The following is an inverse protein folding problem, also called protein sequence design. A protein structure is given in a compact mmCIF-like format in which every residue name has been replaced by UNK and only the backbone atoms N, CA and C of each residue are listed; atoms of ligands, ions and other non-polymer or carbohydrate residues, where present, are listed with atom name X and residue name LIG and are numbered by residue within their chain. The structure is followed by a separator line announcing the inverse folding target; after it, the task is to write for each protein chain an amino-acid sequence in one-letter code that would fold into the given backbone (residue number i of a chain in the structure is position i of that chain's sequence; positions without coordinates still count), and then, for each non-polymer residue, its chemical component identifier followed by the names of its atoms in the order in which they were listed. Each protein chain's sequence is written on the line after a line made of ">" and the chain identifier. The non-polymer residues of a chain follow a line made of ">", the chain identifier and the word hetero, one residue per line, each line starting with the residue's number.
data_IF_738263021291
#
_entry.id   IF_738263021291
#
_cell.length_a   1.000
_cell.length_b   1.000
_cell.length_c   1.000
_cell.angle_alpha   90.00
_cell.angle_beta   90.00
_cell.angle_gamma   90.00
#
_symmetry.space_group_name_H-M   'P 1'
#
loop_
_entity.id
_entity.type
_entity.pdbx_description
1 polymer ?
#
# COMPACT_ATOMS: atom_id res chain seq x y z
N UNK A 1 35.36 8.31 32.40
CA UNK A 1 34.66 8.87 31.05
C UNK A 1 35.07 7.70 29.95
N UNK A 2 34.00 7.56 29.24
CA UNK A 2 34.24 6.13 28.50
C UNK A 2 34.35 6.84 27.07
N UNK A 3 35.72 7.01 26.41
CA UNK A 3 36.15 7.57 25.50
C UNK A 3 36.42 6.56 24.30
N UNK A 4 35.46 5.62 24.39
CA UNK A 4 35.05 4.43 23.34
C UNK A 4 33.82 5.23 22.43
N UNK A 5 34.41 6.09 21.51
CA UNK A 5 33.71 6.53 20.60
C UNK A 5 33.77 5.41 19.49
N UNK A 6 32.55 5.54 18.36
CA UNK A 6 32.24 4.18 17.56
C UNK A 6 33.20 4.79 16.66
N UNK A 7 33.51 3.84 16.36
CA UNK A 7 34.78 4.03 14.37
C UNK A 7 34.00 5.07 13.33
N UNK A 8 34.42 6.02 13.28
CA UNK A 8 33.60 7.00 12.82
C UNK A 8 33.45 6.71 11.06
N UNK A 9 34.71 5.51 10.70
CA UNK A 9 34.20 4.70 9.47
C UNK A 9 33.09 3.36 9.42
N UNK A 10 32.19 3.35 10.55
CA UNK A 10 31.62 2.66 10.53
C UNK A 10 30.08 3.29 11.43
N UNK A 11 30.13 4.30 11.43
CA UNK A 11 28.78 4.95 11.82
C UNK A 11 28.11 4.82 10.62
N UNK A 12 28.46 4.99 9.45
CA UNK A 12 27.29 4.47 8.54
C UNK A 12 26.09 3.62 8.51
N UNK A 13 27.21 2.55 8.51
CA UNK A 13 26.75 0.86 8.84
C UNK A 13 25.66 0.68 9.63
N UNK A 14 26.60 1.21 11.27
CA UNK A 14 25.16 1.21 12.01
C UNK A 14 24.23 1.91 11.90
N UNK A 15 24.22 3.12 11.80
CA UNK A 15 22.81 3.98 11.36
C UNK A 15 22.11 3.38 10.33
N UNK A 16 22.34 2.84 9.22
CA UNK A 16 22.07 2.10 8.18
C UNK A 16 21.57 0.81 8.65
N UNK A 17 22.11 0.01 9.16
CA UNK A 17 21.49 -1.10 10.12
C UNK A 17 20.06 -0.83 11.00
N UNK A 18 20.19 0.13 11.75
CA UNK A 18 19.41 0.75 12.61
C UNK A 18 17.65 1.19 12.10
N UNK A 19 18.64 1.77 11.05
CA UNK A 19 16.98 2.09 10.45
C UNK A 19 16.46 1.39 9.80
N UNK A 20 17.04 0.22 9.01
CA UNK A 20 16.33 -1.34 8.17
C UNK A 20 15.45 -1.92 9.55
N UNK A 21 16.17 -1.60 10.13
CA UNK A 21 15.90 -2.61 11.66
C UNK A 21 14.47 -1.81 12.04
N UNK A 22 14.30 -0.52 12.16
CA UNK A 22 12.88 -0.04 12.99
C UNK A 22 11.93 -0.18 12.05
N UNK A 23 12.22 0.02 10.49
CA UNK A 23 11.31 0.53 9.82
C UNK A 23 10.32 -1.31 9.31
N UNK A 24 11.57 -2.53 9.89
CA UNK A 24 11.09 -3.76 9.54
C UNK A 24 9.98 -3.89 10.85
N UNK A 25 10.63 -3.75 11.68
CA UNK A 25 9.47 -3.64 12.77
C UNK A 25 8.33 -2.78 12.89
N UNK A 26 8.71 -1.37 12.47
CA UNK A 26 7.12 -0.75 11.85
C UNK A 26 6.04 -1.89 11.21
N UNK A 27 6.62 -2.56 10.19
CA UNK A 27 5.80 -2.74 9.06
C UNK A 27 5.61 -4.22 9.94
N UNK A 28 6.23 -5.24 10.33
CA UNK A 28 5.82 -6.02 11.12
C UNK A 28 4.37 -6.06 12.58
N UNK A 29 4.67 -4.64 12.80
CA UNK A 29 3.72 -4.70 13.99
C UNK A 29 2.24 -4.02 13.22
N UNK A 30 2.47 -3.29 12.52
CA UNK A 30 1.32 -2.69 11.73
C UNK A 30 0.11 -4.08 11.10
N UNK A 31 1.15 -4.77 10.57
CA UNK A 31 0.67 -6.02 10.26
C UNK A 31 0.15 -6.87 10.74
N UNK A 32 0.46 -7.10 11.84
CA UNK A 32 0.41 -8.14 12.38
C UNK A 32 -0.95 -7.14 13.63
N UNK A 33 -0.91 -6.00 13.59
CA UNK A 33 -2.57 -5.81 13.98
C UNK A 33 -3.91 -5.67 13.09
N UNK A 34 -3.40 -5.56 11.73
CA UNK A 34 -4.28 -5.40 10.36
C UNK A 34 -4.74 -7.15 10.61
N UNK A 35 -4.10 -8.12 10.49
CA UNK A 35 -4.11 -9.64 10.75
C UNK A 35 -4.96 -10.30 11.94
N UNK A 36 -4.52 -9.65 12.83
CA UNK A 36 -5.07 -10.42 14.21
C UNK A 36 -6.66 -9.76 14.59
N UNK A 37 -6.73 -8.63 13.85
CA UNK A 37 -7.73 -7.80 13.80
C UNK A 37 -8.08 -6.75 15.32
N UNK A 38 -8.84 -5.47 14.70
CA UNK A 38 -9.10 -4.25 15.46
C UNK A 38 -9.74 -4.91 17.30
N UNK A 39 -9.26 -6.03 18.10
CA UNK A 39 -9.61 -5.90 19.78
C UNK A 39 -9.23 -4.33 19.81
N UNK A 40 -10.00 -3.40 20.62
CA UNK A 40 -9.74 -1.91 21.06
C UNK A 40 -9.11 -2.50 22.55
N UNK A 41 -7.52 -2.83 22.83
CA UNK A 41 -6.69 -2.73 23.38
C UNK A 41 -5.77 -1.75 23.15
N UNK A 42 -5.93 -0.81 23.99
CA UNK A 42 -5.30 0.65 24.13
C UNK A 42 -4.01 0.46 24.01
N UNK A 43 -3.20 -1.09 24.77
CA UNK A 43 -2.04 -1.33 24.58
C UNK A 43 -1.28 -1.42 23.26
N UNK A 44 -2.34 -2.12 22.58
CA UNK A 44 -1.56 -2.19 21.24
C UNK A 44 -1.13 -1.05 20.56
N UNK A 45 -2.69 0.20 20.90
CA UNK A 45 -2.42 1.42 19.59
C UNK A 45 -1.52 1.81 20.06
N UNK A 46 -0.65 2.34 21.05
CA UNK A 46 0.14 2.97 21.68
C UNK A 46 1.55 2.07 21.19
N UNK A 47 1.21 1.20 20.85
CA UNK A 47 2.68 0.15 20.61
C UNK A 47 2.94 0.56 18.81
N UNK A 48 1.83 0.43 18.41
CA UNK A 48 1.97 1.25 17.24
C UNK A 48 2.49 2.49 16.62
N UNK A 49 1.81 3.58 17.60
CA UNK A 49 2.49 4.81 17.63
C UNK A 49 3.79 5.08 18.06
N UNK A 50 3.95 4.38 18.80
CA UNK A 50 5.47 4.47 19.24
C UNK A 50 6.64 3.91 18.05
N UNK A 51 6.11 2.69 17.51
CA UNK A 51 7.01 2.33 16.80
C UNK A 51 7.38 2.83 15.38
N UNK A 52 6.50 3.57 14.73
CA UNK A 52 6.26 4.63 14.18
C UNK A 52 7.41 5.50 14.34
N UNK A 53 6.63 6.69 15.36
CA UNK A 53 7.49 7.44 16.25
C UNK A 53 9.02 7.17 16.35
N UNK A 54 9.22 6.21 16.72
CA UNK A 54 10.66 5.61 16.81
C UNK A 54 11.53 5.93 15.01
N UNK A 55 10.82 5.01 14.09
CA UNK A 55 11.17 5.19 12.83
C UNK A 55 11.37 6.43 12.17
N UNK A 56 10.53 7.27 12.65
CA UNK A 56 10.20 8.72 11.95
C UNK A 56 10.85 9.65 12.39
N UNK A 57 11.11 9.60 13.53
CA UNK A 57 12.83 10.10 14.62
C UNK A 57 13.84 9.93 13.91
N UNK A 58 13.68 8.57 13.66
CA UNK A 58 15.02 8.22 13.07
C UNK A 58 15.96 8.14 11.78
N UNK A 59 14.45 7.88 11.09
CA UNK A 59 14.80 8.35 9.40
C UNK A 59 15.60 9.92 9.53
N UNK A 60 14.36 10.71 9.93
CA UNK A 60 15.06 12.45 9.98
C UNK A 60 16.46 12.49 10.57
N UNK A 61 16.89 12.00 11.91
CA UNK A 61 18.37 12.14 12.23
C UNK A 61 19.35 11.37 10.72
N UNK A 62 18.87 10.43 10.24
CA UNK A 62 19.52 9.56 9.48
C UNK A 62 19.88 10.58 8.50
N UNK A 63 18.76 11.19 7.61
CA UNK A 63 18.43 12.02 6.32
C UNK A 63 19.88 13.68 6.92
N UNK A 64 19.84 13.81 8.03
CA UNK A 64 20.50 15.10 8.48
C UNK A 64 22.29 14.27 8.45
N UNK A 65 22.35 13.49 8.82
CA UNK A 65 23.64 12.88 9.07
C UNK A 65 24.21 12.52 7.80
N UNK A 66 23.48 11.72 7.34
CA UNK A 66 24.26 11.23 6.28
C UNK A 66 23.22 12.01 4.96
N UNK A 67 22.98 13.21 4.64
CA UNK A 67 22.29 13.37 3.42
C UNK A 67 22.80 13.29 1.51
N UNK A 68 23.90 12.44 1.78
CA UNK A 68 24.05 12.16 0.29
C UNK A 68 23.92 10.65 -0.01
N UNK A 69 23.31 10.19 1.38
CA UNK A 69 23.65 8.92 0.76
C UNK A 69 22.05 7.91 0.54
N UNK A 70 22.07 7.50 -0.74
CA UNK A 70 20.83 6.89 -1.77
C UNK A 70 20.33 5.48 -0.87
N UNK A 71 18.96 5.66 -1.14
CA UNK A 71 18.21 4.64 -0.47
C UNK A 71 18.49 3.88 -1.52
N UNK A 72 18.55 2.09 -0.34
CA UNK A 72 18.62 0.95 -1.55
C UNK A 72 16.65 0.84 -1.97
N UNK A 73 16.74 -0.02 -3.16
CA UNK A 73 15.68 -0.63 -3.63
C UNK A 73 14.94 -1.46 -2.51
N UNK A 74 15.61 -2.23 -2.12
CA UNK A 74 15.25 -2.66 -0.85
C UNK A 74 14.30 -2.06 0.31
N UNK A 75 15.01 -0.86 1.05
CA UNK A 75 14.06 -0.41 1.50
C UNK A 75 13.41 0.43 1.41
N UNK A 76 13.26 0.92 0.08
CA UNK A 76 12.23 1.57 -0.77
C UNK A 76 11.13 0.83 -0.80
N UNK A 77 11.20 -0.49 -1.10
CA UNK A 77 10.00 -0.95 -1.33
C UNK A 77 9.43 -2.17 0.18
N UNK A 78 9.98 -1.63 1.32
CA UNK A 78 9.83 -2.00 2.87
C UNK A 78 9.26 -0.78 2.91
N UNK A 79 9.67 0.56 2.67
CA UNK A 79 9.03 1.43 3.06
C UNK A 79 7.48 1.79 2.05
N UNK A 80 7.18 1.32 1.11
CA UNK A 80 6.10 1.56 0.51
C UNK A 80 5.31 0.51 1.13
N UNK A 81 5.56 -0.41 1.68
CA UNK A 81 4.55 -1.65 2.51
C UNK A 81 4.02 -0.60 3.74
N UNK A 82 4.99 -0.68 4.47
CA UNK A 82 5.16 0.52 5.84
C UNK A 82 4.11 2.05 5.38
N UNK A 83 3.84 2.50 4.40
CA UNK A 83 3.06 3.73 4.14
C UNK A 83 1.83 3.00 3.78
N UNK A 84 1.63 1.96 3.26
CA UNK A 84 0.34 1.26 2.58
C UNK A 84 -0.62 0.66 4.11
N UNK A 85 0.42 -0.47 4.64
CA UNK A 85 -0.45 -0.71 5.99
C UNK A 85 -0.61 0.42 6.99
N UNK A 86 0.19 1.60 6.99
CA UNK A 86 -0.28 2.63 8.03
C UNK A 86 -1.77 3.23 7.19
N UNK A 87 -1.79 3.82 6.42
CA UNK A 87 -2.99 4.43 5.20
C UNK A 87 -3.78 3.37 5.56
N UNK A 88 -3.83 2.02 4.98
CA UNK A 88 -5.02 0.91 5.93
C UNK A 88 -5.40 0.90 7.09
N UNK A 89 -4.25 1.02 7.71
CA UNK A 89 -5.26 1.20 9.23
C UNK A 89 -5.90 2.54 10.05
N UNK A 90 -4.97 3.41 9.21
CA UNK A 90 -6.20 5.34 9.29
C UNK A 90 -7.51 4.69 8.61
N UNK A 91 -7.62 4.01 7.93
CA UNK A 91 -9.17 3.87 7.08
C UNK A 91 -9.88 2.47 8.44
N UNK A 92 -9.20 1.88 9.13
CA UNK A 92 -9.97 1.02 10.53
C UNK A 92 -10.05 1.56 11.48
N UNK A 93 -9.35 2.32 11.61
CA UNK A 93 -9.66 2.92 13.11
C UNK A 93 -9.62 4.31 12.95
N UNK A 94 -10.03 5.32 13.48
CA UNK A 94 -10.40 6.56 13.69
C UNK A 94 -9.37 7.08 14.49
N UNK A 95 -9.09 6.33 15.79
CA UNK A 95 -8.14 6.95 17.12
C UNK A 95 -6.95 6.75 16.73
N UNK A 96 -6.25 6.14 15.25
CA UNK A 96 -5.09 6.73 14.82
C UNK A 96 -4.49 8.12 13.99
N UNK A 97 -5.68 8.27 13.35
CA UNK A 97 -5.90 9.74 12.66
C UNK A 97 -5.35 11.01 13.95
N UNK A 98 -5.86 10.54 15.69
CA UNK A 98 -6.06 11.89 16.52
C UNK A 98 -4.66 12.48 17.08
N UNK A 99 -3.78 12.09 17.16
CA UNK A 99 -2.17 12.70 17.33
C UNK A 99 -1.22 13.57 16.41
N UNK A 100 -1.90 13.51 15.03
CA UNK A 100 -0.86 14.26 14.60
C UNK A 100 -1.64 15.71 14.30
N UNK A 101 -0.98 16.86 13.90
CA UNK A 101 -1.81 18.14 13.53
C UNK A 101 -2.43 17.65 11.89
N UNK A 102 -3.66 17.12 12.09
CA UNK A 102 -4.77 16.62 10.74
C UNK A 102 -4.58 17.46 9.90
N UNK A 103 -4.26 19.16 9.90
CA UNK A 103 -4.08 19.28 8.51
C UNK A 103 -3.35 19.37 7.12
N UNK A 104 -2.09 19.23 8.40
CA UNK A 104 -0.84 18.88 7.52
C UNK A 104 -0.98 17.27 6.44
N UNK A 105 -1.21 16.73 7.32
CA UNK A 105 -1.11 14.83 6.86
C UNK A 105 -2.70 15.05 6.06
N UNK A 106 -3.96 16.04 6.03
CA UNK A 106 -4.76 15.75 5.12
C UNK A 106 -4.49 16.40 4.05
N UNK A 107 -4.00 17.61 3.86
CA UNK A 107 -3.69 18.21 2.60
C UNK A 107 -2.31 17.83 2.05
N UNK A 108 -1.72 17.10 2.82
CA UNK A 108 -0.45 15.99 1.97
C UNK A 108 -1.41 15.06 1.10
N UNK A 109 -2.21 13.93 1.64
CA UNK A 109 -2.33 13.03 1.28
C UNK A 109 -3.78 13.41 0.13
N UNK A 110 -4.23 14.62 0.23
CA UNK A 110 -4.98 15.06 -1.28
C UNK A 110 -4.52 15.50 -2.15
N UNK A 111 -3.16 15.83 -1.70
CA UNK A 111 -2.20 16.25 -2.79
C UNK A 111 -2.01 15.14 -3.53
N UNK A 112 -1.45 13.93 -2.89
CA UNK A 112 -1.11 12.81 -3.78
C UNK A 112 -2.30 11.89 -3.76
N UNK A 113 -3.55 11.77 -3.20
CA UNK A 113 -4.61 11.33 -4.31
C UNK A 113 -5.22 12.18 -5.51
N UNK A 114 -4.46 13.51 -5.58
CA UNK A 114 -4.81 14.17 -6.73
C UNK A 114 -4.04 13.94 -7.95
N UNK A 115 -2.72 13.62 -7.33
CA UNK A 115 -1.42 13.41 -8.60
C UNK A 115 -2.25 11.79 -8.83
N UNK A 116 -2.18 11.12 -7.76
CA UNK A 116 -2.49 9.90 -8.39
C UNK A 116 -3.86 9.56 -9.20
N UNK A 117 -4.64 10.15 -9.24
CA UNK A 117 -5.98 10.30 -9.99
C UNK A 117 -5.79 11.04 -11.42
N UNK A 118 -4.92 12.62 -11.39
CA UNK A 118 -4.18 12.64 -12.53
C UNK A 118 -3.30 11.30 -13.81
N UNK A 119 -2.40 10.63 -12.84
CA UNK A 119 -1.66 9.83 -13.52
C UNK A 119 -2.76 8.71 -13.77
N UNK A 120 -3.75 8.19 -13.34
CA UNK A 120 -4.91 7.54 -13.69
C UNK A 120 -5.39 8.21 -14.96
N UNK A 121 -5.79 8.85 -15.02
CA UNK A 121 -6.60 9.61 -16.68
C UNK A 121 -5.45 9.19 -17.04
N UNK A 122 -4.45 9.46 -17.39
CA UNK A 122 -3.32 9.96 -18.56
C UNK A 122 -3.22 8.21 -18.92
N UNK A 123 -3.10 7.52 -18.11
CA UNK A 123 -3.43 5.64 -18.35
C UNK A 123 -4.30 5.66 -18.52
N UNK A 124 -5.48 6.19 -18.96
CA UNK A 124 -6.50 5.11 -18.90
C UNK A 124 -7.02 6.32 -20.70
N UNK A 125 -6.15 7.08 -21.05
CA UNK A 125 -6.03 8.35 -22.16
C UNK A 125 -5.20 7.47 -22.76
N UNK A 126 -4.31 6.97 -22.18
CA UNK A 126 -3.14 6.03 -23.26
C UNK A 126 -3.81 4.34 -23.50
N UNK A 127 -4.88 4.01 -22.93
CA UNK A 127 -5.38 2.65 -23.48
C UNK A 127 -6.49 3.04 -24.47
N UNK A 128 -7.15 3.78 -23.46
CA UNK A 128 -7.96 4.66 -25.16
C UNK A 128 -7.92 4.51 -26.69
N UNK A 129 -6.88 5.04 -26.53
CA UNK A 129 -5.59 5.60 -27.83
C UNK A 129 -5.03 3.75 -28.42
N UNK A 130 -4.51 3.24 -27.71
CA UNK A 130 -4.32 2.21 -28.10
C UNK A 130 -5.61 1.22 -28.44
N UNK A 131 -6.47 0.92 -27.96
CA UNK A 131 -8.25 0.58 -28.56
C UNK A 131 -8.55 0.90 -29.75
N UNK A 132 -8.21 2.18 -30.28
CA UNK A 132 -8.37 3.25 -31.45
C UNK A 132 -7.38 3.00 -32.45
N UNK A 133 -6.24 2.13 -32.07
CA UNK A 133 -5.23 1.63 -33.23
C UNK A 133 -5.62 0.59 -33.40
N UNK A 134 -6.20 -0.65 -32.23
CA UNK A 134 -6.51 -1.71 -32.75
C UNK A 134 -7.67 -1.63 -33.56
N UNK A 135 -8.78 -1.39 -33.19
CA UNK A 135 -9.60 -1.23 -33.81
C UNK A 135 -9.77 -1.02 -35.75
N UNK A 136 -8.73 -0.13 -36.08
CA UNK A 136 -8.33 0.05 -37.28
C UNK A 136 -7.42 -1.55 -37.97
N UNK A 137 -7.25 -2.41 -37.60
CA UNK A 137 -6.89 -3.58 -37.89
C UNK A 137 -7.37 -4.33 -38.10
N UNK A 138 -7.83 -5.21 -39.36
CA UNK A 138 -8.34 -6.09 -39.58
C UNK A 138 -8.89 -7.76 -38.67
N UNK A 139 -10.03 -8.14 -38.07
CA UNK A 139 -10.63 -8.78 -37.86
C UNK A 139 -10.28 -9.72 -36.36
N UNK A 140 -9.07 -9.60 -36.10
CA UNK A 140 -8.23 -10.40 -34.96
C UNK A 140 -8.40 -10.11 -33.79
N UNK A 141 -9.12 -8.95 -33.85
CA UNK A 141 -9.43 -7.90 -32.24
C UNK A 141 -10.16 -7.44 -31.68
N UNK A 142 -10.84 -8.58 -32.23
CA UNK A 142 -12.82 -8.45 -32.12
C UNK A 142 -12.93 -8.20 -30.14
N UNK A 143 -12.48 -8.95 -29.57
CA UNK A 143 -12.21 -9.17 -28.21
C UNK A 143 -12.32 -8.15 -27.20
N UNK A 144 -11.43 -7.31 -27.69
CA UNK A 144 -10.67 -5.78 -26.42
C UNK A 144 -11.19 -4.76 -27.01
N UNK A 145 -12.01 -4.67 -28.38
CA UNK A 145 -12.79 -3.79 -28.88
C UNK A 145 -14.46 -3.70 -27.99
N UNK A 146 -15.15 -5.28 -27.89
CA UNK A 146 -16.55 -5.36 -27.33
C UNK A 146 -16.06 -5.07 -25.99
N UNK A 147 -14.67 -5.30 -25.54
CA UNK A 147 -14.88 -5.40 -23.84
C UNK A 147 -15.17 -3.47 -23.91
N UNK A 148 -13.59 -3.14 -24.43
CA UNK A 148 -13.93 -1.56 -24.62
C UNK A 148 -15.51 -0.67 -24.66
N UNK A 149 -16.36 -0.74 -25.78
CA UNK A 149 -17.62 -0.32 -25.98
C UNK A 149 -18.62 -0.86 -24.58
N UNK A 150 -17.99 -2.06 -24.03
CA UNK A 150 -19.23 -2.71 -22.69
C UNK A 150 -18.60 -1.78 -21.30
N UNK A 151 -17.37 -1.49 -21.11
CA UNK A 151 -16.98 -0.51 -20.12
C UNK A 151 -17.46 1.22 -20.34
N UNK A 152 -17.74 1.53 -21.99
CA UNK A 152 -18.13 2.64 -22.00
C UNK A 152 -19.48 3.16 -21.75
N UNK A 153 -20.64 1.64 -22.20
CA UNK A 153 -21.93 1.53 -21.80
C UNK A 153 -22.47 1.74 -20.65
N UNK A 154 -21.10 1.26 -19.60
CA UNK A 154 -21.63 1.05 -18.45
C UNK A 154 -21.20 2.50 -17.84
N UNK A 155 -20.36 2.88 -17.96
CA UNK A 155 -19.08 4.20 -17.58
C UNK A 155 -20.38 5.59 -18.17
N UNK A 156 -21.37 5.84 -18.99
CA UNK A 156 -22.13 6.58 -19.73
C UNK A 156 -23.53 6.65 -18.64
N UNK A 157 -24.18 4.55 -18.25
CA UNK A 157 -24.92 4.74 -17.72
C UNK A 157 -24.87 5.27 -15.92
N UNK A 158 -23.88 5.18 -15.52
CA UNK A 158 -23.48 5.97 -14.26
C UNK A 158 -23.52 7.67 -13.88
N UNK A 159 -22.38 7.82 -15.42
CA UNK A 159 -22.05 9.40 -15.56
C UNK A 159 -23.52 10.45 -15.91
N UNK A 160 -24.28 9.99 -16.64
CA UNK A 160 -24.98 10.39 -17.68
C UNK A 160 -26.86 11.10 -16.52
N UNK A 161 -26.43 11.25 -15.32
CA UNK A 161 -27.75 12.19 -14.58
C UNK A 161 -27.10 13.01 -13.74
N UNK A 162 -27.46 14.58 -13.13
CA UNK A 162 -26.52 14.87 -12.47
C UNK A 162 -27.79 14.58 -10.85
N UNK A 163 -27.21 14.38 -10.00
CA UNK A 163 -28.37 14.16 -8.73
C UNK A 163 -28.73 15.52 -8.09
N UNK A 164 -29.50 16.09 -8.71
CA UNK A 164 -29.89 17.61 -7.86
C UNK A 164 -31.00 16.81 -6.29
N UNK A 165 -29.73 16.13 -5.45
CA UNK A 165 -30.64 16.10 -4.21
C UNK A 165 -29.52 16.08 -3.07
N UNK A 166 -29.70 17.21 -2.34
CA UNK A 166 -29.00 17.16 -1.51
C UNK A 166 -29.37 16.11 0.09
N UNK A 167 -28.96 15.14 -0.21
CA UNK A 167 -29.21 14.38 0.92
C UNK A 167 -28.39 14.95 2.11
N UNK A 168 -29.02 14.90 3.54
CA UNK A 168 -28.27 15.11 4.70
C UNK A 168 -26.94 14.41 4.88
N UNK A 169 -25.62 14.90 5.29
CA UNK A 169 -24.64 14.16 5.26
C UNK A 169 -24.57 12.77 5.93
N UNK A 170 -24.34 11.65 5.94
CA UNK A 170 -23.93 10.95 6.80
C UNK A 170 -22.76 10.93 7.00
N UNK A 171 -21.92 10.19 8.25
CA UNK A 171 -20.68 9.58 9.05
C UNK A 171 -19.46 10.20 7.71
N UNK A 172 -18.42 11.05 7.49
CA UNK A 172 -17.16 11.27 6.90
C UNK A 172 -16.54 10.29 7.33
N UNK A 173 -16.67 8.79 6.76
CA UNK A 173 -15.36 7.90 6.60
C UNK A 173 -14.13 9.24 6.76
N UNK A 174 -13.42 9.24 8.14
CA UNK A 174 -12.21 10.04 8.19
C UNK A 174 -10.95 9.46 8.07
N UNK A 175 -10.81 9.44 6.57
CA UNK A 175 -9.54 8.62 5.94
C UNK A 175 -9.29 8.50 4.19
N UNK A 176 -8.12 8.71 4.09
CA UNK A 176 -7.72 8.29 2.73
C UNK A 176 -8.49 7.21 2.21
N UNK A 177 -9.11 7.62 0.95
CA UNK A 177 -9.87 6.78 -0.31
C UNK A 177 -9.17 5.17 -0.19
N UNK A 178 -10.20 4.26 -0.64
CA UNK A 178 -9.48 2.98 -1.51
C UNK A 178 -8.75 3.56 -2.41
N UNK A 179 -9.30 4.26 -3.36
CA UNK A 179 -8.54 4.72 -4.39
C UNK A 179 -7.15 5.13 -4.86
N UNK A 180 -6.91 5.88 -3.42
CA UNK A 180 -5.69 6.51 -3.42
C UNK A 180 -4.92 4.84 -2.52
N UNK A 181 -5.04 4.35 -1.97
CA UNK A 181 -4.19 2.90 -1.71
C UNK A 181 -4.22 1.94 -3.14
N UNK A 182 -4.84 2.00 -3.97
CA UNK A 182 -4.56 1.23 -4.86
C UNK A 182 -3.65 1.39 -6.13
N UNK A 183 -3.13 2.22 -6.22
CA UNK A 183 -2.09 2.58 -6.93
C UNK A 183 -0.29 2.36 -5.85
N UNK A 184 -0.86 2.47 -4.78
CA UNK A 184 0.41 1.35 -4.18
C UNK A 184 0.42 0.11 -4.12
N UNK A 185 -0.50 -0.33 -3.81
CA UNK A 185 -1.07 -1.63 -4.15
C UNK A 185 -0.27 -1.91 -5.12
N UNK A 186 -1.08 -1.42 -6.02
CA UNK A 186 0.05 -2.39 -7.67
C UNK A 186 1.50 -2.07 -7.51
N UNK A 187 2.12 -1.07 -7.30
CA UNK A 187 3.41 -0.69 -7.58
C UNK A 187 4.05 -1.53 -6.37
N UNK A 188 3.60 -1.65 -5.01
CA UNK A 188 4.12 -3.14 -4.12
C UNK A 188 4.08 -4.25 -5.27
N UNK A 189 2.92 -4.64 -5.75
CA UNK A 189 2.47 -5.84 -6.29
C UNK A 189 3.95 -6.28 -7.57
N UNK A 190 4.15 -5.03 -8.25
CA UNK A 190 4.47 -4.84 -9.22
C UNK A 190 6.38 -5.34 -8.95
N UNK A 191 6.57 -4.32 -8.19
CA UNK A 191 7.83 -4.59 -7.58
C UNK A 191 8.32 -6.00 -6.79
N UNK A 192 7.71 -6.78 -5.94
CA UNK A 192 7.45 -7.95 -5.50
C UNK A 192 7.42 -9.10 -6.86
N UNK A 193 6.94 -8.99 -7.94
CA UNK A 193 6.75 -9.65 -8.88
C UNK A 193 7.70 -9.80 -9.81
N UNK A 194 8.35 -8.90 -9.85
CA UNK A 194 9.64 -8.38 -10.88
C UNK A 194 10.56 -9.18 -10.25
N UNK A 195 10.93 -8.46 -8.42
CA UNK A 195 12.04 -9.59 -7.93
C UNK A 195 12.11 -11.35 -7.88
N UNK A 196 10.31 -11.75 -7.89
CA UNK A 196 10.33 -12.78 -8.05
C UNK A 196 10.32 -13.50 -9.44
N UNK A 197 10.65 -12.85 -10.46
CA UNK A 197 10.38 -12.70 -11.57
C UNK A 197 9.04 -13.98 -12.42
N UNK A 198 8.25 -13.26 -11.80
CA UNK A 198 6.28 -14.43 -11.81
C UNK A 198 5.47 -13.40 -12.17
N UNK A 199 4.36 -13.91 -12.89
CA UNK A 199 2.98 -12.90 -13.02
C UNK A 199 2.17 -12.90 -12.01
N UNK A 200 1.50 -12.05 -12.42
CA UNK A 200 0.20 -12.14 -11.10
C UNK A 200 -0.22 -13.16 -11.35
N UNK A 201 -0.23 -14.09 -10.20
CA UNK A 201 -1.46 -15.20 -9.96
C UNK A 201 -2.78 -14.93 -9.57
N UNK A 202 -3.71 -15.95 -9.46
CA UNK A 202 -5.47 -15.90 -9.54
C UNK A 202 -5.71 -15.24 -8.21
N UNK A 203 -5.18 -15.25 -7.86
CA UNK A 203 -5.99 -14.82 -6.03
C UNK A 203 -4.85 -13.44 -6.01
N UNK A 204 -4.04 -12.76 -6.29
CA UNK A 204 -3.40 -11.68 -6.91
C UNK A 204 -5.00 -10.85 -8.08
N UNK A 205 -4.83 -11.59 -8.63
CA UNK A 205 -6.18 -10.47 -9.67
C UNK A 205 -7.54 -10.71 -9.13
N UNK A 206 -7.98 -11.58 -8.48
CA UNK A 206 -9.04 -11.56 -7.57
C UNK A 206 -9.56 -10.42 -6.84
N UNK A 207 -8.34 -10.05 -5.65
CA UNK A 207 -8.12 -9.07 -4.91
C UNK A 207 -7.97 -8.20 -5.66
N UNK A 208 -7.03 -7.73 -6.73
CA UNK A 208 -7.07 -6.68 -7.50
C UNK A 208 -8.18 -5.73 -7.85
N UNK A 209 -9.17 -6.98 -8.70
CA UNK A 209 -10.48 -6.76 -9.10
C UNK A 209 -11.62 -6.69 -8.12
N UNK A 210 -11.45 -6.96 -6.61
CA UNK A 210 -12.35 -6.44 -5.48
C UNK A 210 -11.71 -5.25 -5.32
N UNK A 211 -10.56 -5.16 -5.09
CA UNK A 211 -10.03 -3.64 -4.48
C UNK A 211 -10.62 -2.72 -5.71
N UNK A 212 -11.05 -2.51 -6.70
CA UNK A 212 -11.22 -1.53 -7.83
C UNK A 212 -12.41 -1.59 -7.86
N UNK A 213 -13.51 -3.05 -7.24
CA UNK A 213 -14.99 -3.05 -6.95
C UNK A 213 -15.16 -2.16 -5.47
N UNK A 214 -14.19 -2.52 -4.56
CA UNK A 214 -14.78 -1.54 -3.44
C UNK A 214 -14.34 0.00 -3.33
N UNK A 215 -13.53 0.11 -4.23
CA UNK A 215 -12.68 1.50 -4.56
C UNK A 215 -14.16 2.67 -5.14
N UNK A 216 -14.81 1.32 -6.08
CA UNK A 216 -15.90 2.27 -7.10
C UNK A 216 -16.96 1.91 -6.09
N UNK A 217 -17.28 1.26 -5.43
CA UNK A 217 -18.25 1.08 -4.15
C UNK A 217 -18.22 2.80 -3.59
N UNK A 218 -17.47 3.15 -3.04
CA UNK A 218 -17.11 3.50 -1.83
C UNK A 218 -17.31 5.16 -2.80
N UNK A 219 -16.64 5.18 -3.95
CA UNK A 219 -17.28 6.56 -4.51
C UNK A 219 -18.10 6.99 -5.23
N UNK A 220 -19.05 5.92 -5.79
CA UNK A 220 -20.39 5.99 -6.51
C UNK A 220 -21.31 6.45 -4.74
N UNK A 221 -20.80 5.70 -3.94
CA UNK A 221 -21.56 6.19 -2.59
C UNK A 221 -21.32 7.55 -1.91
N UNK A 222 -20.75 7.48 -2.27
CA UNK A 222 -20.01 9.35 -2.11
C UNK A 222 -20.48 10.05 -2.32
N UNK A 223 -20.35 10.10 -4.34
CA UNK A 223 -21.10 11.12 -5.14
C UNK A 223 -22.59 10.92 -4.76
N UNK A 224 -23.46 9.86 -4.70
CA UNK A 224 -24.41 9.91 -3.90
C UNK A 224 -24.88 10.96 -2.89
N UNK A 225 -23.86 11.07 -1.99
CA UNK A 225 -24.26 11.80 -1.35
C UNK A 225 -23.60 13.37 -0.98
N UNK A 226 -22.69 13.54 -1.84
CA UNK A 226 -22.03 15.18 -1.52
C UNK A 226 -22.20 15.66 -3.49
N UNK A 227 -22.98 16.41 -3.38
CA UNK A 227 -23.34 16.97 -4.76
C UNK A 227 -22.33 17.32 -5.69
N UNK A 228 -20.89 18.25 -4.85
CA UNK A 228 -19.90 18.12 -5.79
C UNK A 228 -18.77 16.96 -6.03
N UNK A 229 -19.34 16.43 -7.56
CA UNK A 229 -18.90 15.74 -8.37
C UNK A 229 -17.50 15.44 -9.17
N UNK A 230 -17.03 16.87 -8.94
CA UNK A 230 -16.37 17.38 -10.17
C UNK A 230 -14.69 16.88 -9.76
N UNK A 231 -14.40 16.70 -8.38
CA UNK A 231 -13.25 16.18 -7.65
C UNK A 231 -12.93 14.86 -7.54
N UNK A 232 -14.34 14.04 -7.55
CA UNK A 232 -14.33 12.70 -7.16
C UNK A 232 -14.21 11.96 -7.99
N UNK A 233 -13.42 10.56 -8.18
CA UNK A 233 -12.80 9.75 -8.88
C UNK A 233 -14.21 8.99 -9.87
N UNK A 234 -13.85 8.47 -10.90
CA UNK A 234 -15.31 7.62 -11.54
C UNK A 234 -14.90 6.71 -11.95
N UNK A 235 -15.53 6.03 -12.00
CA UNK A 235 -16.05 4.37 -11.91
C UNK A 235 -14.53 4.05 -13.32
N UNK A 236 -14.41 4.68 -14.49
CA UNK A 236 -13.54 4.43 -15.33
C UNK A 236 -11.94 4.84 -14.46
N UNK A 237 -11.69 5.84 -13.55
CA UNK A 237 -10.55 5.74 -12.96
C UNK A 237 -10.26 4.70 -12.16
N UNK A 238 -11.25 3.61 -11.92
CA UNK A 238 -11.27 2.49 -10.74
C UNK A 238 -10.74 1.85 -11.33
N UNK A 239 -10.97 1.30 -12.90
CA UNK A 239 -10.73 0.31 -13.88
C UNK A 239 -9.77 0.53 -14.64
N UNK A 240 -9.18 1.59 -14.35
CA UNK A 240 -7.79 2.31 -15.68
C UNK A 240 -6.78 1.12 -16.01
N UNK A 241 -6.42 -0.04 -15.17
CA UNK A 241 -5.44 -0.70 -14.78
C UNK A 241 -5.56 -1.62 -15.86
N UNK A 242 -4.62 -1.95 -16.63
CA UNK A 242 -4.47 -2.70 -17.67
C UNK A 242 -3.45 -2.59 -18.29
N UNK A 243 -2.73 -3.39 -19.39
CA UNK A 243 -1.45 -2.86 -20.07
C UNK A 243 -2.18 -2.12 -21.50
N UNK A 244 -0.46 -1.49 -21.64
CA UNK A 244 -0.83 -0.04 -22.75
C UNK A 244 0.92 -0.42 -23.72
N UNK A 245 1.11 -0.38 -24.61
CA UNK A 245 1.83 -0.16 -25.31
C UNK A 245 2.45 0.85 -25.62
N UNK A 246 3.31 1.08 -24.38
CA UNK A 246 4.26 2.83 -24.41
C UNK A 246 5.14 2.84 -25.73
N UNK A 247 5.61 2.00 -26.63
CA UNK A 247 6.49 1.96 -27.14
C UNK A 247 6.13 2.68 -28.85
N UNK A 248 4.78 2.68 -28.84
CA UNK A 248 3.83 3.20 -29.71
C UNK A 248 3.52 4.67 -30.04
N UNK A 249 4.23 5.78 -29.48
CA UNK A 249 4.10 7.25 -29.96
C UNK A 249 3.65 8.08 -28.50
N UNK A 250 4.53 8.24 -28.17
CA UNK A 250 4.23 9.11 -27.11
C UNK A 250 5.10 10.42 -27.99
N UNK A 251 4.65 10.46 -29.40
CA UNK A 251 4.83 11.59 -29.99
C UNK A 251 4.69 13.09 -29.29
N UNK A 252 5.72 13.99 -28.49
CA UNK A 252 5.13 14.20 -27.37
C UNK A 252 4.33 16.16 -28.16
N UNK A 253 4.73 15.86 -29.27
CA UNK A 253 5.02 16.77 -30.40
C UNK A 253 3.94 17.57 -30.81
N UNK A 254 2.46 16.75 -30.19
CA UNK A 254 1.11 17.30 -30.42
C UNK A 254 0.34 17.99 -29.53
N UNK A 255 0.44 17.79 -28.24
CA UNK A 255 -0.08 18.33 -26.78
C UNK A 255 1.00 18.82 -26.11
N UNK A 256 1.28 20.44 -26.44
CA UNK A 256 1.80 21.54 -25.80
C UNK A 256 1.77 21.46 -24.67
N UNK A 257 1.37 21.02 -23.94
CA UNK A 257 0.95 20.96 -22.45
C UNK A 257 1.89 19.76 -21.55
N UNK A 258 2.97 20.06 -20.85
CA UNK A 258 4.09 19.38 -20.12
C UNK A 258 3.21 18.23 -19.47
N UNK A 259 2.75 16.81 -19.72
CA UNK A 259 2.83 15.36 -19.13
C UNK A 259 3.87 15.61 -18.41
N UNK A 260 3.49 15.89 -16.60
CA UNK A 260 4.49 15.41 -15.83
C UNK A 260 4.68 14.04 -16.18
N UNK A 261 5.66 13.70 -16.37
CA UNK A 261 6.51 11.96 -16.30
C UNK A 261 6.15 12.16 -15.09
N UNK A 262 5.55 10.67 -14.81
CA UNK A 262 5.72 10.53 -13.30
C UNK A 262 6.84 10.17 -12.82
N UNK A 263 7.22 11.35 -12.07
CA UNK A 263 8.76 10.74 -11.39
C UNK A 263 9.10 9.50 -11.13
N UNK A 264 8.94 8.64 -11.72
CA UNK A 264 9.70 6.98 -11.36
C UNK A 264 9.09 6.22 -12.51
N UNK A 265 9.35 6.59 -14.14
CA UNK A 265 9.24 5.78 -15.06
C UNK A 265 9.66 4.84 -14.80
N UNK A 266 10.19 3.75 -13.78
CA UNK A 266 10.39 2.61 -13.53
C UNK A 266 9.34 2.01 -13.09
N UNK A 267 9.19 2.38 -11.79
CA UNK A 267 7.67 1.73 -11.33
C UNK A 267 6.40 1.93 -11.93
N UNK A 268 5.95 2.87 -13.19
CA UNK A 268 4.94 2.37 -13.73
C UNK A 268 5.11 1.57 -15.23
N UNK A 269 6.54 1.45 -15.50
CA UNK A 269 6.78 0.27 -16.34
C UNK A 269 6.91 -1.11 -15.89
N UNK A 270 6.95 -1.15 -14.62
CA UNK A 270 6.61 -2.39 -13.74
C UNK A 270 5.58 -2.85 -13.85
N UNK A 271 4.47 -1.84 -12.44
CA UNK A 271 3.31 -1.52 -13.12
C UNK A 271 2.04 -2.16 -14.27
N UNK A 272 2.88 -1.57 -15.69
CA UNK A 272 2.48 -1.84 -16.76
C UNK A 272 2.75 -3.78 -17.06
N UNK A 273 3.71 -4.14 -17.06
CA UNK A 273 4.51 -5.39 -17.25
C UNK A 273 3.57 -6.53 -15.95
N UNK A 274 2.97 -6.03 -15.04
CA UNK A 274 1.67 -7.13 -14.28
C UNK A 274 1.16 -7.37 -15.28
N UNK A 275 0.60 -6.71 -16.07
CA UNK A 275 -0.92 -7.06 -17.06
C UNK A 275 -0.08 -6.96 -18.54
N UNK A 276 1.34 -7.66 -19.05
CA UNK A 276 1.77 -8.12 -20.00
C UNK A 276 1.29 -9.72 -19.69
N UNK A 277 1.01 -10.05 -20.92
CA UNK A 277 1.14 -12.06 -21.77
C UNK A 277 2.40 -12.13 -21.66
N UNK A 278 3.13 -12.90 -20.67
CA UNK A 278 4.92 -13.43 -20.79
C UNK A 278 4.21 -14.80 -21.69
N UNK A 279 3.62 -15.07 -22.60
CA UNK A 279 3.63 -15.86 -23.90
C UNK A 279 4.24 -15.76 -25.05
N UNK A 280 5.39 -16.25 -24.74
CA UNK A 280 6.73 -16.06 -26.04
C UNK A 280 5.79 -16.72 -27.61
N UNK A 281 4.58 -16.96 -27.44
CA UNK A 281 3.92 -17.92 -28.60
C UNK A 281 2.50 -16.92 -29.10
N UNK A 282 2.09 -15.92 -27.68
CA UNK A 282 0.95 -15.11 -28.30
C UNK A 282 1.32 -13.30 -29.02
N UNK A 283 2.16 -13.32 -29.99
CA UNK A 283 2.21 -12.19 -30.62
C UNK A 283 3.20 -10.95 -30.28
N UNK A 284 3.27 -9.77 -30.70
CA UNK A 284 3.74 -8.89 -30.17
C UNK A 284 2.82 -8.51 -29.01
N UNK A 285 3.24 -8.28 -27.49
CA UNK A 285 2.78 -7.21 -26.09
C UNK A 285 0.78 -6.62 -26.28
N UNK A 286 0.51 -8.12 -25.94
CA UNK A 286 -0.94 -8.15 -25.55
C UNK A 286 -0.85 -8.10 -23.98
N UNK A 287 -1.93 -7.30 -23.98
CA UNK A 287 -3.09 -7.73 -22.37
C UNK A 287 -2.89 -9.41 -21.67
N UNK A 288 -2.58 -9.65 -20.96
CA UNK A 288 -3.07 -11.24 -20.08
C UNK A 288 -4.50 -11.15 -20.34
N UNK A 289 -4.91 -12.07 -20.99
CA UNK A 289 -6.61 -12.49 -21.37
C UNK A 289 -7.35 -12.77 -19.82
N UNK A 290 -6.53 -13.63 -18.72
CA UNK A 290 -7.42 -13.69 -18.08
C UNK A 290 -8.10 -12.29 -16.64
N UNK A 291 -6.64 -11.66 -16.99
CA UNK A 291 -7.02 -10.23 -16.42
C UNK A 291 -8.26 -9.30 -16.57
N UNK A 292 -7.96 -9.04 -18.30
CA UNK A 292 -9.12 -8.60 -19.16
C UNK A 292 -10.57 -8.76 -18.88
N UNK A 293 -10.14 -10.21 -19.12
CA UNK A 293 -11.63 -11.20 -18.53
C UNK A 293 -12.44 -11.01 -17.06
N UNK A 294 -11.19 -10.92 -16.24
CA UNK A 294 -11.71 -10.82 -14.54
C UNK A 294 -12.33 -9.15 -14.30
N UNK A 295 -11.39 -8.49 -14.74
CA UNK A 295 -11.72 -7.04 -14.89
C UNK A 295 -13.01 -6.64 -15.37
N UNK A 296 -13.07 -7.04 -16.77
CA UNK A 296 -14.57 -6.57 -17.27
C UNK A 296 -15.65 -7.78 -16.23
N UNK A 297 -15.69 -8.82 -16.27
CA UNK A 297 -16.51 -9.81 -15.26
C UNK A 297 -16.76 -8.78 -14.26
N UNK A 298 -16.43 -8.36 -13.05
CA UNK A 298 -16.34 -7.47 -11.87
C UNK A 298 -16.94 -5.93 -12.71
N UNK A 299 -16.16 -5.76 -13.65
CA UNK A 299 -17.11 -4.28 -13.87
C UNK A 299 -18.58 -4.13 -14.25
N UNK A 300 -18.75 -5.15 -14.67
CA UNK A 300 -20.10 -5.60 -15.27
C UNK A 300 -21.11 -5.84 -14.14
N UNK A 301 -20.61 -6.32 -12.47
CA UNK A 301 -21.64 -5.79 -11.97
C UNK A 301 -22.09 -4.45 -11.55
N UNK A 302 -21.43 -3.62 -12.25
CA UNK A 302 -22.16 -2.36 -12.26
C UNK A 302 -23.14 -2.04 -13.49
N UNK A 303 -23.54 -3.22 -14.38
CA UNK A 303 -23.89 -3.16 -15.48
C UNK A 303 -25.62 -2.66 -14.73
N UNK A 304 -26.67 -1.82 -15.61
CA UNK A 304 -28.20 -1.35 -15.22
C UNK A 304 -28.44 -1.96 -16.63
N UNK A 305 -29.17 -2.65 -16.02
CA UNK A 305 -30.35 -3.19 -16.69
C UNK A 305 -31.44 -2.56 -17.66
N UNK A 306 -31.08 -2.31 -19.09
CA UNK A 306 -32.24 -0.91 -19.67
C UNK A 306 -33.87 -1.52 -19.80
N UNK A 307 -34.09 -2.93 -19.18
CA UNK A 307 -35.18 -3.64 -19.16
C UNK A 307 -36.27 -3.18 -17.95
N UNK A 308 -35.78 -2.31 -17.20
CA UNK A 308 -36.51 -1.16 -16.06
C UNK A 308 -37.09 0.13 -16.20
N UNK A 309 -36.18 0.23 -17.48
CA UNK A 309 -37.02 1.98 -17.88
C UNK A 309 -38.31 1.60 -18.76
N UNK A 310 -39.22 1.40 -18.30
CA UNK A 310 -40.89 1.25 -18.74
C UNK A 310 -41.06 2.27 -19.44
N UNK A 311 -41.58 2.29 -20.84
CA UNK A 311 -41.52 3.87 -21.37
C UNK A 311 -42.87 4.70 -20.71
N UNK A 312 -43.60 4.00 -19.70
CA UNK A 312 -44.44 5.01 -18.54
C UNK A 312 -43.67 5.11 -17.37
N UNK A 313 -43.03 4.66 -16.69
CA UNK A 313 -42.26 5.55 -15.58
C UNK A 313 -41.22 6.51 -15.92
N UNK A 314 -41.13 7.52 -15.59
CA UNK A 314 -39.89 8.49 -15.92
C UNK A 314 -38.86 7.47 -14.41
N UNK A 315 -37.98 7.34 -14.84
CA UNK A 315 -36.84 6.46 -14.33
C UNK A 315 -35.95 7.34 -13.01
N UNK A 316 -36.63 7.04 -11.78
CA UNK A 316 -35.71 7.58 -10.36
C UNK A 316 -34.63 6.92 -11.13
N UNK A 317 -33.94 7.17 -11.79
CA UNK A 317 -32.59 6.69 -12.44
C UNK A 317 -31.64 6.55 -10.60
N UNK A 318 -31.53 7.25 -9.71
CA UNK A 318 -30.58 7.33 -8.37
C UNK A 318 -31.56 6.93 -7.85
N UNK A 319 -32.72 6.20 -7.79
CA UNK A 319 -33.21 5.18 -6.60
C UNK A 319 -32.68 3.60 -6.82
N UNK A 320 -32.53 3.62 -8.52
CA UNK A 320 -32.05 2.11 -9.71
C UNK A 320 -30.74 2.05 -8.74
N UNK A 321 -29.74 2.88 -9.25
CA UNK A 321 -28.20 2.96 -8.74
C UNK A 321 -28.39 3.12 -7.09
N UNK A 322 -29.21 3.79 -6.48
CA UNK A 322 -28.87 3.48 -5.24
C UNK A 322 -28.95 1.34 -4.32
N UNK A 323 -30.02 1.23 -4.87
CA UNK A 323 -30.42 -0.25 -4.76
C UNK A 323 -29.51 -1.17 -4.94
N UNK A 324 -28.55 -0.79 -6.24
CA UNK A 324 -27.58 -1.67 -6.92
C UNK A 324 -26.80 -1.52 -6.00
N UNK A 325 -26.03 -0.23 -6.10
CA UNK A 325 -25.12 -0.10 -4.90
C UNK A 325 -25.07 -1.00 -3.57
N UNK A 326 -26.42 -0.68 -3.06
CA UNK A 326 -26.61 -1.91 -1.80
C UNK A 326 -26.68 -2.77 -1.92
N UNK A 327 -27.12 -3.93 -2.81
CA UNK A 327 -27.08 -4.74 -3.49
C UNK A 327 -25.12 -5.14 -3.62
N UNK A 328 -24.73 -4.66 -4.33
CA UNK A 328 -23.50 -5.12 -4.39
C UNK A 328 -22.99 -4.81 -3.48
N UNK A 329 -22.65 -4.09 -2.26
CA UNK A 329 -21.83 -3.86 -0.64
C UNK A 329 -22.72 -4.81 0.04
N UNK A 330 -23.65 -5.56 -0.20
CA UNK A 330 -24.11 -7.03 0.52
C UNK A 330 -23.50 -7.88 -0.35
N UNK A 331 -23.16 -8.11 -1.36
CA UNK A 331 -22.83 -9.19 -2.48
C UNK A 331 -21.29 -9.12 -1.97
N UNK A 332 -20.38 -8.31 -2.03
CA UNK A 332 -19.65 -7.65 -1.70
C UNK A 332 -19.05 -7.12 -0.33
N UNK A 333 -18.76 -8.18 0.98
CA UNK A 333 -18.87 -7.51 1.97
C UNK A 333 -17.38 -6.74 2.14
N UNK A 334 -17.35 -5.36 2.52
CA UNK A 334 -15.73 -4.57 2.46
C UNK A 334 -14.72 -5.77 3.91
N UNK A 335 -15.50 -6.20 4.84
CA UNK A 335 -14.60 -6.75 5.66
C UNK A 335 -13.99 -8.43 4.91
N UNK A 336 -14.46 -8.71 4.51
CA UNK A 336 -13.75 -9.72 3.58
C UNK A 336 -12.73 -9.40 3.03
N UNK A 337 -13.28 -8.45 1.97
CA UNK A 337 -12.26 -8.21 0.95
C UNK A 337 -10.98 -7.68 1.90
N UNK A 338 -11.09 -6.75 3.12
CA UNK A 338 -10.20 -5.90 3.59
C UNK A 338 -9.47 -7.30 4.28
N UNK A 339 -9.78 -8.63 4.72
CA UNK A 339 -8.65 -9.69 5.45
C UNK A 339 -8.40 -10.36 4.20
N UNK A 340 -8.77 -10.63 3.06
CA UNK A 340 -8.01 -11.26 1.93
C UNK A 340 -6.51 -10.13 1.53
N UNK A 341 -7.16 -8.93 1.39
CA UNK A 341 -6.16 -7.68 1.32
C UNK A 341 -5.10 -7.80 2.36
N UNK A 342 -5.35 -7.56 3.17
CA UNK A 342 -4.04 -7.78 4.40
C UNK A 342 -3.52 -9.31 4.26
N UNK A 343 -4.09 -10.46 4.14
CA UNK A 343 -3.80 -11.89 3.91
C UNK A 343 -2.46 -11.24 2.86
N UNK A 344 -3.08 -11.01 1.61
CA UNK A 344 -2.23 -10.91 0.34
C UNK A 344 -1.09 -10.19 0.77
N UNK A 345 -0.99 -9.00 1.15
CA UNK A 345 0.20 -8.12 1.62
C UNK A 345 1.04 -8.62 2.96
N UNK A 346 0.56 -9.29 3.85
CA UNK A 346 1.71 -10.03 4.74
C UNK A 346 2.09 -11.15 4.33
N UNK A 347 1.77 -11.70 2.83
CA UNK A 347 2.53 -13.21 2.28
C UNK A 347 3.72 -12.97 1.55
N UNK A 348 3.20 -11.06 0.76
CA UNK A 348 4.40 -10.12 0.01
C UNK A 348 5.47 -10.19 0.83
N UNK A 349 5.10 -9.53 1.90
CA UNK A 349 6.38 -9.29 2.91
C UNK A 349 6.34 -10.41 3.86
N UNK A 350 5.89 -11.85 3.83
CA UNK A 350 6.76 -12.61 4.18
C UNK A 350 7.87 -13.65 3.23
N UNK A 351 7.26 -13.35 1.64
CA UNK A 351 7.94 -13.81 0.79
C UNK A 351 9.41 -13.03 0.49
N UNK A 352 9.06 -11.78 0.48
CA UNK A 352 10.25 -10.74 0.21
C UNK A 352 11.22 -10.45 1.58
N UNK A 353 11.12 -11.09 3.17
CA UNK A 353 12.21 -11.50 4.03
C UNK A 353 12.72 -12.81 3.78
N UNK A 354 12.59 -13.44 2.58
CA UNK A 354 13.54 -14.64 1.90
C UNK A 354 14.89 -14.06 1.36
N UNK A 355 15.86 -14.64 2.10
CA UNK A 355 17.20 -14.58 1.77
C UNK A 355 17.24 -14.56 -0.02
N UNK A 356 16.46 -15.22 -0.70
CA UNK A 356 16.48 -15.46 -1.92
C UNK A 356 16.05 -14.10 -3.02
N UNK A 357 15.46 -13.26 -1.89
CA UNK A 357 14.64 -12.56 -2.88
C UNK A 357 14.77 -11.06 -2.38
N UNK A 358 14.67 -10.69 -0.58
CA UNK A 358 15.55 -9.38 -0.19
C UNK A 358 16.08 -9.15 0.75
N UNK A 359 15.67 -10.79 1.36
CA UNK A 359 16.26 -10.75 3.18
C UNK A 359 16.03 -10.11 3.94
N UNK A 360 16.46 -10.72 5.19
CA UNK A 360 15.85 -9.74 6.30
C UNK A 360 16.89 -8.82 6.83
N UNK A 361 16.59 -7.50 7.66
CA UNK A 361 17.71 -6.87 7.56
C UNK A 361 18.67 -7.26 9.00
N UNK A 362 19.90 -7.22 8.52
CA UNK A 362 21.08 -7.60 9.35
C UNK A 362 20.62 -7.87 10.96
N UNK A 363 20.19 -6.70 11.71
CA UNK A 363 19.87 -6.73 13.47
C UNK A 363 18.76 -7.59 13.58
N UNK A 364 17.73 -8.18 12.61
CA UNK A 364 16.79 -9.14 12.89
C UNK A 364 17.41 -10.81 12.84
N UNK A 365 17.99 -10.54 11.53
CA UNK A 365 18.87 -11.75 11.78
C UNK A 365 19.65 -12.44 12.93
N UNK A 366 20.64 -11.66 13.31
CA UNK A 366 21.26 -11.16 14.75
C UNK A 366 20.59 -12.03 15.87
N UNK A 367 19.47 -11.12 15.96
CA UNK A 367 17.96 -11.07 17.17
C UNK A 367 17.37 -12.75 16.78
N UNK A 368 17.23 -13.56 15.58
CA UNK A 368 17.04 -14.55 15.20
C UNK A 368 17.99 -15.84 15.69
N UNK A 369 19.13 -15.46 15.55
CA UNK A 369 20.49 -15.96 15.85
C UNK A 369 21.34 -16.61 14.85
N UNK A 370 20.99 -15.75 13.87
CA UNK A 370 22.21 -16.09 12.55
C UNK A 370 22.23 -14.80 11.83
N UNK A 371 23.22 -14.85 10.76
CA UNK A 371 23.68 -13.81 9.88
C UNK A 371 23.75 -14.93 8.26
N UNK A 372 22.73 -14.50 7.79
CA UNK A 372 22.81 -15.15 5.89
C UNK A 372 23.96 -14.97 5.15
N UNK A 373 24.26 -13.31 5.56
CA UNK A 373 25.17 -13.04 4.44
C UNK A 373 26.48 -13.52 4.90
N UNK A 374 27.09 -14.04 6.01
CA UNK A 374 28.08 -14.62 6.61
C UNK A 374 28.21 -16.05 6.68
N UNK A 375 27.53 -17.16 6.70
CA UNK A 375 26.82 -18.05 6.89
C UNK A 375 27.22 -18.84 8.29
N UNK A 376 26.92 -17.66 9.10
CA UNK A 376 26.87 -17.99 10.80
C UNK A 376 25.37 -18.56 11.26
N UNK A 377 25.26 -19.90 11.46
CA UNK A 377 24.03 -20.18 12.18
C UNK A 377 24.01 -20.34 13.64
N UNK A 378 23.00 -20.31 13.83
CA UNK A 378 22.49 -20.76 15.31
C UNK A 378 23.24 -21.95 16.03
N UNK A 379 23.96 -21.43 16.79
CA UNK A 379 24.53 -22.91 17.66
C UNK A 379 25.55 -23.26 16.95
N UNK A 380 26.06 -22.67 15.97
CA UNK A 380 27.48 -23.09 15.43
C UNK A 380 28.25 -22.21 16.38
N UNK A 381 29.70 -23.24 16.44
CA UNK A 381 30.82 -22.23 17.35
C UNK A 381 31.08 -20.53 16.70
N UNK A 382 31.07 -20.79 15.51
CA UNK A 382 31.54 -19.41 14.76
C UNK A 382 30.30 -18.48 15.07
N UNK A 383 29.04 -18.92 15.25
CA UNK A 383 28.20 -17.57 15.82
C UNK A 383 28.06 -17.22 17.06
N UNK A 384 27.99 -18.47 17.76
CA UNK A 384 28.46 -18.36 19.26
C UNK A 384 29.79 -17.28 19.82
N UNK A 385 31.18 -17.23 18.86
CA UNK A 385 32.30 -16.25 19.10
C UNK A 385 32.24 -15.78 18.28
N UNK A 386 31.37 -15.13 17.18
CA UNK A 386 30.85 -13.92 17.02
C UNK A 386 30.20 -13.25 17.92
N UNK A 387 29.08 -14.02 18.32
CA UNK A 387 27.99 -13.12 19.50
C UNK A 387 28.80 -12.49 20.88
N UNK A 388 29.68 -13.62 21.43
CA UNK A 388 30.58 -13.09 22.40
C UNK A 388 31.46 -12.37 21.91
N UNK A 389 31.84 -11.91 20.72
CA UNK A 389 33.15 -10.81 20.33
C UNK A 389 31.67 -9.74 20.31
N UNK A 390 30.64 -9.15 20.10
CA UNK A 390 29.92 -8.55 19.99
C UNK A 390 28.94 -8.00 21.51
N UNK A 391 29.14 -8.67 22.05
CA UNK A 391 28.41 -8.79 23.55
C UNK A 391 27.20 -9.21 23.33
N UNK A 392 26.58 -9.88 22.68
CA UNK A 392 25.47 -10.62 22.96
C UNK A 392 25.46 -11.92 23.17
N UNK A 393 25.77 -11.73 25.06
CA UNK A 393 25.93 -12.74 25.69
C UNK A 393 24.40 -13.89 25.85
N UNK A 394 24.48 -14.65 26.08
CA UNK A 394 23.32 -16.15 25.87
C UNK A 394 21.80 -15.51 26.81
N UNK A 395 22.01 -14.05 27.85
CA UNK A 395 21.00 -13.39 27.99
C UNK A 395 19.96 -12.66 27.55
N UNK A 396 20.83 -12.36 26.58
CA UNK A 396 20.26 -11.07 25.70
C UNK A 396 19.32 -11.82 24.96
N UNK A 397 19.37 -12.56 23.98
CA UNK A 397 18.68 -13.40 22.99
C UNK A 397 17.32 -13.79 24.02
N UNK A 398 17.55 -14.29 25.53
CA UNK A 398 16.32 -14.35 25.93
C UNK A 398 15.40 -13.37 26.42
N UNK A 399 16.17 -12.37 26.37
CA UNK A 399 15.29 -11.42 26.73
C UNK A 399 14.54 -10.85 25.53
N UNK A 400 14.75 -10.80 24.52
CA UNK A 400 14.65 -10.43 23.67
C UNK A 400 12.96 -11.34 22.97
N UNK A 401 13.13 -12.53 23.43
CA UNK A 401 11.48 -13.75 23.31
C UNK A 401 10.67 -13.21 24.50
N UNK A 402 10.62 -12.43 25.22
CA UNK A 402 10.11 -12.05 26.03
C UNK A 402 9.53 -10.35 26.13
N UNK A 403 8.06 -10.61 25.65
CA UNK A 403 7.51 -9.29 25.30
C UNK A 403 7.64 -7.86 26.25
N UNK A 404 9.26 -7.82 27.35
CA UNK A 404 9.41 -7.02 27.98
C UNK A 404 10.70 -5.99 27.95
N UNK A 405 11.52 -5.78 26.88
CA UNK A 405 12.70 -5.58 27.04
C UNK A 405 12.46 -3.72 27.00
N UNK A 406 11.36 -3.47 27.24
CA UNK A 406 11.24 -2.13 27.62
C UNK A 406 10.78 -1.39 29.17
N UNK A 407 10.95 -2.13 29.98
CA UNK A 407 10.18 -2.04 31.65
C UNK A 407 11.33 -2.19 32.38
N UNK A 408 12.88 -1.33 31.97
CA UNK A 408 13.76 -0.89 32.61
C UNK A 408 13.38 -0.42 34.46
N UNK A 409 12.62 -1.24 35.14
CA UNK A 409 12.44 -0.63 36.22
C UNK A 409 13.80 0.37 37.15
N UNK A 410 13.93 1.69 37.47
CA UNK A 410 14.51 2.24 37.77
C UNK A 410 15.15 2.05 39.15
N UNK A 411 16.73 2.05 39.29
CA UNK A 411 17.10 1.41 40.55
C UNK A 411 16.62 1.71 41.53
N UNK A 412 16.15 1.33 42.43
CA UNK A 412 15.90 1.70 43.59
C UNK A 412 16.76 2.91 44.18
N UNK A 413 16.76 3.92 44.74
CA UNK A 413 17.22 5.26 44.94
C UNK A 413 18.13 4.99 46.85
N UNK A 414 19.91 5.07 45.88
CA UNK A 414 21.03 4.96 47.43
C UNK A 414 19.81 5.68 48.78
N UNK A 415 19.59 5.09 49.71
CA UNK A 415 19.21 4.54 51.09
C UNK A 415 20.63 5.63 51.22
N UNK A 416 20.28 7.09 51.93
CA UNK A 416 21.13 8.08 52.46
C UNK A 416 21.08 7.55 53.94
N UNK A 417 22.10 7.39 54.51
CA UNK A 417 22.13 6.91 56.08
C UNK A 417 22.25 7.92 57.19
N UNK A 418 21.28 7.86 57.77
CA UNK A 418 20.51 9.10 58.74
C UNK A 418 21.87 9.13 59.95
N UNK A 419 22.32 10.74 59.82
CA UNK A 419 23.19 11.51 60.77
C UNK A 419 22.63 11.44 62.26
N UNK A 420 22.98 10.45 63.10
CA UNK A 420 22.93 10.83 65.04
C UNK A 420 22.88 12.20 65.54
N UNK A 421 22.30 12.84 65.78
CA UNK A 421 22.26 14.43 66.83
C UNK A 421 22.03 14.46 67.70
N UNK A 422 23.12 13.48 68.51
CA UNK A 422 22.72 13.76 69.87
C UNK A 422 23.23 14.84 70.90
N UNK A 423 22.63 15.80 71.46
CA UNK A 423 22.89 16.61 72.47
C UNK A 423 23.82 17.45 72.49
N UNK A 424 24.06 19.14 73.11
CA UNK A 424 24.43 19.98 74.01
C UNK A 424 23.97 21.11 73.44
N UNK A 425 23.21 21.96 74.30
CA UNK A 425 23.07 22.51 75.50
C UNK A 425 21.77 23.18 75.26
#
# INVERSE_FOLDING_TARGET
>A
MDTRCADSELQLDVDLMVLEYTLFQAVEVHLGVLSGGFEDDDGKIHGLQRVLAIFDSFIEIFNQSHPSHEQSPEFSFRLQILEFVVLLLCRCSSVIAMDRPADDLSSMLSGYAKSDLQARRTWLAGRERDCRKLGKRPARCCEAYRAWDLEQQIYTAWTGTNPNYASSASEYTTGPLLLSLLPRFMAISARFMEAIKQGPSDIWMDVACEFMLQASLEMLQRRSQDGDAECLPRLEDCFAWGYIDLDVDFDTSLYGDALPAPDDDETAEMVNNLFRSSLESSGPDAELPDWTHLRIDTLHEFSIAADTVSFFAPPSSSQTRLLRLSRLSHKYPYGEFQQRLVSLVQRIWTLSCRDEILGKPVLVEIGEGHVSGVGLERGSVDFEQFAARVGLDRGFFDEIKGDHILVRKAPDSIVRPSVSSGNRT
#
